data_IF_301293003083
#
_entry.id   IF_301293003083
#
_cell.length_a   1.000
_cell.length_b   1.000
_cell.length_c   1.000
_cell.angle_alpha   90.00
_cell.angle_beta   90.00
_cell.angle_gamma   90.00
#
_symmetry.space_group_name_H-M   'P 1'
#
loop_
_entity.id
_entity.type
_entity.pdbx_description
1 polymer ?
#
# COMPACT_ATOMS: atom_id res chain seq x y z
N UNK A 1 -18.78 -8.77 0.91
CA UNK A 1 -17.73 -7.51 0.10
C UNK A 1 -16.67 -7.19 0.75
N UNK A 2 -15.58 -6.78 -0.60
CA UNK A 2 -14.50 -6.54 -0.17
C UNK A 2 -14.02 -5.34 -0.61
N UNK A 3 -13.16 -4.72 -0.01
CA UNK A 3 -12.44 -3.04 -0.73
C UNK A 3 -11.03 -3.73 -1.18
N UNK A 4 -10.60 -3.99 -2.04
CA UNK A 4 -8.91 -4.46 -2.61
C UNK A 4 -8.62 -3.19 -2.80
N UNK A 5 -7.20 -3.20 -1.71
CA UNK A 5 -6.31 -1.92 -2.32
C UNK A 5 -4.64 -2.84 -3.10
N UNK A 6 -4.09 -2.08 -3.93
CA UNK A 6 -2.75 -2.11 -4.30
C UNK A 6 -2.07 -0.69 -4.29
N UNK A 7 -0.72 -0.98 -4.90
CA UNK A 7 0.26 0.18 -4.82
C UNK A 7 0.96 0.26 -5.79
N UNK A 8 1.18 1.34 -6.24
CA UNK A 8 2.08 1.23 -7.56
C UNK A 8 3.19 2.36 -7.29
N UNK A 9 4.65 2.46 -7.21
CA UNK A 9 5.40 3.00 -7.12
C UNK A 9 6.09 3.80 -8.84
N UNK A 10 6.02 4.92 -9.77
CA UNK A 10 6.89 5.09 -10.70
C UNK A 10 7.83 3.91 -10.91
N UNK A 11 8.51 3.91 -10.36
CA UNK A 11 9.68 2.91 -10.06
C UNK A 11 9.33 1.36 -10.90
N UNK A 12 8.31 1.23 -10.77
CA UNK A 12 7.81 -0.04 -10.75
C UNK A 12 7.53 -1.35 -9.86
N UNK A 13 6.70 -1.63 -9.41
CA UNK A 13 6.53 -2.89 -8.46
C UNK A 13 7.34 -2.36 -6.92
N UNK A 14 6.37 -1.88 -6.22
CA UNK A 14 6.80 -2.14 -4.40
C UNK A 14 5.37 -2.72 -3.61
N UNK A 15 5.97 -3.86 -3.39
CA UNK A 15 5.11 -4.49 -1.98
C UNK A 15 5.53 -4.08 -1.24
N UNK A 16 6.31 -3.67 -0.60
CA UNK A 16 6.92 -2.76 0.19
C UNK A 16 6.15 -1.11 0.48
N UNK A 17 5.83 -1.14 1.84
CA UNK A 17 4.77 0.11 2.11
C UNK A 17 6.35 0.62 2.89
N UNK A 18 6.81 1.07 2.19
CA UNK A 18 8.33 2.11 2.31
C UNK A 18 8.48 3.05 0.79
N UNK A 19 8.70 3.92 1.15
CA UNK A 19 9.12 5.00 0.20
C UNK A 19 10.05 6.05 0.21
N UNK A 20 10.47 6.55 -1.23
CA UNK A 20 11.14 7.43 -0.74
C UNK A 20 10.95 8.80 -0.79
N UNK A 21 11.35 9.77 -0.19
CA UNK A 21 11.24 11.02 -0.20
C UNK A 21 10.75 11.62 -1.20
N UNK A 22 9.38 12.59 -1.70
CA UNK A 22 9.05 12.53 -3.02
C UNK A 22 8.14 11.86 -3.94
N UNK A 23 8.44 10.32 -3.76
CA UNK A 23 7.80 9.53 -4.73
C UNK A 23 6.38 9.71 -5.01
N UNK A 24 6.16 9.56 -6.07
CA UNK A 24 4.57 9.38 -6.70
C UNK A 24 3.92 7.71 -6.58
N UNK A 25 2.91 7.46 -5.75
CA UNK A 25 2.16 6.62 -5.27
C UNK A 25 0.83 6.57 -6.36
N UNK A 26 0.41 5.42 -7.05
CA UNK A 26 -0.79 4.99 -7.19
C UNK A 26 -1.03 4.02 -6.02
N UNK A 27 -2.64 4.34 -5.84
CA UNK A 27 -3.02 3.30 -4.79
C UNK A 27 -4.17 3.36 -6.03
N UNK A 28 -4.49 2.02 -6.39
CA UNK A 28 -5.57 1.34 -7.20
C UNK A 28 -6.18 -0.15 -6.65
N UNK A 29 -7.77 -0.09 -6.82
CA UNK A 29 -8.05 -1.47 -6.46
C UNK A 29 -9.53 -1.69 -6.78
N UNK A 30 -10.05 -2.59 -6.49
CA UNK A 30 -11.39 -3.02 -7.03
C UNK A 30 -12.48 -2.75 -5.56
N UNK A 31 -13.83 -2.56 -5.73
CA UNK A 31 -14.75 -2.47 -4.45
C UNK A 31 -15.41 -3.53 -4.75
N UNK A 32 -15.46 -4.70 -4.28
CA UNK A 32 -16.39 -5.60 -4.65
C UNK A 32 -17.78 -5.92 -3.87
N UNK A 33 -19.06 -6.43 -4.23
CA UNK A 33 -19.91 -6.55 -3.28
C UNK A 33 -20.11 -7.91 -2.89
N UNK A 34 -21.28 -8.26 -2.53
CA UNK A 34 -21.41 -9.80 -1.74
C UNK A 34 -20.97 -10.61 -2.49
N UNK A 35 -21.18 -10.55 -3.85
CA UNK A 35 -20.95 -12.20 -5.01
C UNK A 35 -19.70 -11.87 -5.15
N UNK A 36 -18.74 -10.97 -5.25
CA UNK A 36 -17.52 -10.73 -5.56
C UNK A 36 -17.75 -10.26 -6.38
N UNK A 37 -18.37 -10.09 -7.64
CA UNK A 37 -18.40 -8.85 -8.35
C UNK A 37 -18.07 -7.22 -8.50
N UNK A 38 -17.58 -6.39 -9.28
CA UNK A 38 -17.43 -5.12 -8.72
C UNK A 38 -18.46 -4.37 -8.51
N UNK A 39 -18.48 -3.68 -7.51
CA UNK A 39 -19.80 -2.98 -7.41
C UNK A 39 -19.54 -1.26 -8.01
N UNK A 40 -19.99 -1.17 -8.72
CA UNK A 40 -19.90 0.49 -9.50
C UNK A 40 -20.91 1.46 -9.04
N UNK A 41 -20.36 2.75 -8.83
CA UNK A 41 -20.49 3.94 -8.05
C UNK A 41 -20.72 3.69 -6.48
N UNK A 42 -20.01 2.85 -6.46
CA UNK A 42 -19.27 3.02 -5.00
C UNK A 42 -18.03 4.22 -4.64
N UNK A 43 -18.55 4.82 -3.58
CA UNK A 43 -18.08 5.68 -3.35
C UNK A 43 -16.77 5.55 -2.42
N UNK A 44 -15.24 5.95 -2.81
CA UNK A 44 -14.20 5.76 -1.50
C UNK A 44 -14.06 6.80 -2.18
N UNK A 45 -13.19 7.15 -0.38
CA UNK A 45 -12.70 8.02 0.10
C UNK A 45 -11.03 7.39 0.66
N UNK A 46 -10.08 8.15 -0.11
CA UNK A 46 -8.91 8.31 0.47
C UNK A 46 -8.17 8.95 1.35
N UNK A 47 -7.67 8.95 2.86
CA UNK A 47 -7.04 9.59 3.58
C UNK A 47 -5.40 9.57 3.91
N UNK A 48 -4.71 10.38 4.24
CA UNK A 48 -3.67 9.90 4.58
C UNK A 48 -3.46 10.85 6.03
N UNK A 49 -3.31 9.91 6.95
CA UNK A 49 -2.90 10.76 8.08
C UNK A 49 -1.32 10.52 8.59
N UNK A 50 -1.14 11.31 9.17
CA UNK A 50 0.27 11.48 10.41
C UNK A 50 0.02 11.57 11.86
N UNK A 51 0.14 10.22 12.63
CA UNK A 51 -0.28 10.05 13.86
C UNK A 51 -2.14 9.76 13.29
N UNK A 52 -2.39 10.96 14.35
CA UNK A 52 -4.05 10.95 14.53
C UNK A 52 -4.66 11.96 13.63
N UNK A 53 -3.84 13.03 13.00
CA UNK A 53 -4.52 13.91 11.83
C UNK A 53 -4.29 13.71 10.52
N UNK A 54 -5.50 14.13 10.05
CA UNK A 54 -5.79 13.94 8.04
C UNK A 54 -5.04 14.69 7.44
N UNK A 55 -3.88 14.65 6.97
CA UNK A 55 -2.94 15.35 6.68
C UNK A 55 -3.34 15.51 4.66
N UNK A 56 -3.76 14.64 4.29
CA UNK A 56 -4.25 14.45 2.85
C UNK A 56 -5.92 13.59 2.49
N UNK A 57 -6.86 14.17 1.76
CA UNK A 57 -7.63 13.52 1.57
C UNK A 57 -8.18 13.08 0.46
N UNK A 58 -8.68 12.34 -0.33
CA UNK A 58 -9.32 12.56 -2.01
C UNK A 58 -10.28 11.41 -2.29
N UNK A 59 -11.41 11.91 -2.86
CA UNK A 59 -12.28 11.20 -3.17
C UNK A 59 -12.87 10.57 -4.35
N UNK A 60 -13.47 9.40 -4.43
CA UNK A 60 -13.88 9.02 -5.93
C UNK A 60 -15.05 8.40 -6.09
N UNK A 61 -15.63 7.87 -7.10
CA UNK A 61 -16.28 6.76 -7.11
C UNK A 61 -15.78 5.62 -7.96
N UNK A 62 -16.29 4.32 -7.97
CA UNK A 62 -16.28 3.12 -8.93
C UNK A 62 -16.58 3.15 -10.22
N UNK A 63 -16.35 2.79 -11.40
CA UNK A 63 -16.05 2.58 -12.40
C UNK A 63 -17.18 1.98 -12.33
N UNK A 64 -17.92 1.01 -13.64
CA UNK A 64 -18.96 0.09 -13.83
C UNK A 64 -18.01 -1.12 -13.30
N UNK A 65 -16.76 -1.32 -13.46
CA UNK A 65 -16.25 -3.01 -12.65
C UNK A 65 -15.68 -3.11 -11.54
N UNK A 66 -16.25 -1.66 -10.56
CA UNK A 66 -15.94 -1.81 -9.49
C UNK A 66 -14.23 -1.11 -8.96
N UNK A 67 -13.68 -1.38 -10.29
CA UNK A 67 -12.48 -0.30 -9.93
C UNK A 67 -12.58 1.38 -10.03
N UNK A 68 -10.97 1.66 -8.75
CA UNK A 68 -10.95 2.86 -8.44
C UNK A 68 -9.20 3.05 -8.31
N UNK A 69 -9.35 4.68 -8.87
CA UNK A 69 -7.38 4.85 -8.67
C UNK A 69 -7.08 6.25 -7.90
N UNK A 70 -6.25 5.94 -7.28
CA UNK A 70 -5.48 7.50 -6.49
C UNK A 70 -4.60 7.79 -6.79
N UNK A 71 -3.61 9.04 -6.93
CA UNK A 71 -2.32 9.26 -6.88
C UNK A 71 -1.93 10.08 -5.92
N UNK A 72 -0.98 9.83 -4.88
CA UNK A 72 -0.58 10.79 -4.07
C UNK A 72 1.27 10.45 -3.87
N UNK A 73 1.66 12.02 -3.61
CA UNK A 73 2.57 12.07 -3.66
C UNK A 73 3.56 12.34 -2.18
N UNK A 74 4.68 11.33 -1.77
CA UNK A 74 4.89 11.54 -0.51
C UNK A 74 5.85 12.74 -0.21
N UNK A 75 5.56 13.17 1.08
CA UNK A 75 6.08 13.87 2.00
C UNK A 75 7.58 14.05 1.59
N UNK A 76 8.42 14.96 1.33
CA UNK A 76 10.13 15.20 1.36
C UNK A 76 10.78 14.84 2.88
N UNK A 77 9.89 14.33 3.88
CA UNK A 77 10.95 14.60 4.56
C UNK A 77 10.39 13.29 4.88
N UNK A 78 11.14 12.10 6.42
CA UNK A 78 10.87 11.13 6.78
C UNK A 78 9.77 11.32 7.36
N UNK A 79 8.91 10.00 7.32
CA UNK A 79 7.60 10.33 8.17
C UNK A 79 6.86 8.60 8.03
N UNK A 80 6.44 8.55 9.11
CA UNK A 80 5.42 7.20 9.52
C UNK A 80 4.16 7.82 9.04
N UNK A 81 3.42 7.78 7.97
CA UNK A 81 1.55 7.40 7.46
C UNK A 81 0.91 6.12 7.87
N UNK A 82 -0.14 6.69 7.86
CA UNK A 82 -1.31 5.58 7.86
C UNK A 82 -2.40 5.69 6.12
N UNK A 83 -1.85 4.98 5.12
CA UNK A 83 -2.89 5.48 4.42
C UNK A 83 -4.57 4.59 4.66
N UNK A 84 -5.49 5.28 4.87
CA UNK A 84 -6.95 4.87 4.96
C UNK A 84 -8.11 4.68 3.86
N UNK A 85 -8.36 4.05 3.60
CA UNK A 85 -9.25 3.62 2.06
C UNK A 85 -10.45 3.15 3.07
N UNK A 86 -11.63 3.97 2.78
CA UNK A 86 -13.17 3.60 3.47
C UNK A 86 -14.14 3.90 1.76
N UNK A 87 -14.61 2.63 1.77
CA UNK A 87 -15.60 2.33 0.38
C UNK A 87 -16.85 2.64 1.17
N UNK A 88 -17.81 3.46 0.79
CA UNK A 88 -19.35 3.15 1.15
C UNK A 88 -20.35 3.10 0.04
N UNK A 89 -20.84 1.93 0.28
CA UNK A 89 -21.41 0.52 -0.40
C UNK A 89 -23.13 1.10 -0.46
N UNK A 90 -23.66 1.65 -1.60
CA UNK A 90 -25.02 2.10 -1.23
C UNK A 90 -26.50 1.42 -0.64
N UNK A 91 -26.08 0.34 -0.71
CA UNK A 91 -26.87 -0.64 0.54
C UNK A 91 -26.51 -1.14 1.47
N UNK A 92 -25.37 -1.26 1.49
CA UNK A 92 -24.22 -2.45 2.23
C UNK A 92 -23.43 -1.35 3.33
N UNK A 93 -23.68 -0.92 3.88
CA UNK A 93 -22.67 0.04 4.43
C UNK A 93 -20.91 0.38 4.26
N UNK A 94 -20.34 0.55 4.92
CA UNK A 94 -18.65 1.04 5.02
C UNK A 94 -17.46 -0.27 4.65
N UNK A 95 -17.30 -0.24 4.10
CA UNK A 95 -15.94 -1.11 4.46
C UNK A 95 -14.48 -0.50 4.59
N UNK A 96 -13.77 -0.44 5.20
CA UNK A 96 -12.12 0.00 5.57
C UNK A 96 -10.98 -0.48 5.55
N UNK A 97 -10.09 -0.19 4.73
CA UNK A 97 -8.82 -0.40 4.89
C UNK A 97 -7.42 0.51 5.46
N UNK A 98 -6.94 0.29 6.13
CA UNK A 98 -5.54 0.79 6.88
C UNK A 98 -4.67 0.21 6.68
N UNK A 99 -3.31 0.88 5.95
CA UNK A 99 -2.15 0.42 5.55
C UNK A 99 -1.28 1.20 6.05
N UNK A 100 -0.46 0.97 6.87
CA UNK A 100 0.91 1.78 7.27
C UNK A 100 1.79 1.54 6.82
N UNK A 101 2.50 3.02 6.50
CA UNK A 101 3.28 3.49 5.09
C UNK A 101 4.59 3.89 6.05
N UNK A 102 5.78 3.90 5.60
CA UNK A 102 7.20 4.33 5.87
C UNK A 102 7.52 5.39 4.91
N UNK A 103 8.10 6.48 4.89
CA UNK A 103 8.40 7.37 4.13
C UNK A 103 10.30 7.70 4.66
N UNK A 104 10.87 7.36 3.48
CA UNK A 104 12.34 7.71 4.04
C UNK A 104 12.89 6.90 3.41
N UNK A 105 14.56 7.38 3.19
CA UNK A 105 15.27 6.33 2.10
C UNK A 105 15.75 4.95 2.64
N UNK A 106 15.16 4.03 1.75
CA UNK A 106 15.33 2.76 1.05
C UNK A 106 16.53 3.26 0.76
N UNK A 107 17.65 2.56 1.21
CA UNK A 107 19.33 2.35 0.31
C UNK A 107 18.87 1.15 -0.20
N UNK A 108 19.00 1.42 -1.87
CA UNK A 108 19.02 0.66 -3.19
C UNK A 108 19.60 -0.37 -2.63
N UNK A 109 19.26 -1.42 -2.71
CA UNK A 109 19.88 -3.04 -2.42
C UNK A 109 21.27 -2.51 -3.02
N UNK A 110 22.40 -2.93 -2.09
CA UNK A 110 24.02 -2.53 -3.09
C UNK A 110 23.82 -3.70 -4.18
N UNK A 111 24.30 -3.06 -5.51
CA UNK A 111 24.28 -3.97 -6.32
C UNK A 111 25.05 -5.00 -6.36
N UNK A 112 24.64 -6.32 -6.48
CA UNK A 112 25.58 -7.44 -5.59
C UNK A 112 27.26 -7.37 -6.51
N UNK A 113 28.34 -6.83 -5.99
CA UNK A 113 29.43 -7.28 -6.25
C UNK A 113 29.92 -7.82 -7.64
N UNK A 114 29.77 -7.28 -8.77
CA UNK A 114 30.27 -8.19 -10.20
C UNK A 114 31.51 -8.08 -10.34
N UNK A 115 31.73 -9.84 -9.62
CA UNK A 115 33.03 -10.40 -9.87
C UNK A 115 33.47 -10.80 -9.00
N UNK A 116 33.51 -11.11 -7.89
CA UNK A 116 34.06 -12.52 -7.10
C UNK A 116 32.97 -13.19 -5.80
N UNK A 117 33.09 -14.42 -6.39
CA UNK A 117 31.90 -15.62 -6.43
C UNK A 117 31.83 -15.71 -4.40
N UNK A 118 30.90 -14.99 -3.88
CA UNK A 118 30.69 -14.89 -2.69
C UNK A 118 30.72 -16.70 -1.85
N UNK A 119 31.33 -16.48 -1.00
CA UNK A 119 32.07 -17.85 -0.14
C UNK A 119 31.02 -18.29 0.47
N UNK A 120 30.29 -19.55 0.18
CA UNK A 120 29.05 -20.11 0.52
C UNK A 120 28.66 -20.38 1.89
N UNK A 121 29.84 -19.47 3.24
CA UNK A 121 29.93 -19.36 4.29
C UNK A 121 29.01 -17.60 4.92
N UNK A 122 28.86 -16.75 4.09
CA UNK A 122 28.64 -15.34 4.18
C UNK A 122 27.23 -15.38 3.84
N UNK A 123 26.34 -17.01 3.71
CA UNK A 123 24.84 -16.93 3.40
C UNK A 123 24.00 -16.84 5.11
N UNK A 124 24.24 -16.94 5.97
CA UNK A 124 23.19 -16.97 6.68
C UNK A 124 22.78 -15.26 7.34
N UNK A 125 23.41 -14.12 6.96
CA UNK A 125 23.31 -13.20 7.04
C UNK A 125 22.66 -11.92 6.04
N UNK A 126 22.15 -12.36 5.18
CA UNK A 126 21.39 -11.45 4.28
C UNK A 126 20.06 -11.76 3.90
N UNK A 127 19.57 -12.91 4.33
CA UNK A 127 18.36 -13.12 4.32
C UNK A 127 17.18 -13.45 5.72
N UNK A 128 17.40 -12.32 6.56
CA UNK A 128 16.37 -11.94 7.18
C UNK A 128 15.99 -10.39 7.10
N UNK A 129 15.05 -10.13 5.67
CA UNK A 129 14.40 -9.09 5.87
C UNK A 129 13.16 -9.47 4.79
N UNK A 130 12.32 -10.22 5.51
CA UNK A 130 10.91 -10.32 5.21
C UNK A 130 9.98 -11.18 4.75
N UNK A 131 10.14 -11.87 5.44
CA UNK A 131 9.21 -13.52 6.07
C UNK A 131 8.40 -13.18 7.29
N UNK A 132 7.27 -12.29 7.59
CA UNK A 132 6.46 -12.62 8.69
C UNK A 132 5.09 -13.65 8.37
N UNK A 133 5.48 -14.86 8.58
CA UNK A 133 4.11 -15.00 8.95
C UNK A 133 3.33 -14.50 9.99
N UNK A 134 2.33 -14.06 9.33
CA UNK A 134 1.34 -13.23 10.81
C UNK A 134 0.83 -15.11 11.41
N UNK A 135 1.21 -15.06 12.68
CA UNK A 135 0.52 -15.96 13.95
C UNK A 135 -0.32 -15.44 14.40
N UNK A 136 -2.04 -15.61 13.93
CA UNK A 136 -3.24 -15.47 14.18
C UNK A 136 -3.04 -16.04 15.97
N UNK A 137 -2.87 -14.94 16.68
CA UNK A 137 -2.97 -15.06 17.70
C UNK A 137 -4.81 -15.66 17.86
N UNK A 138 -5.28 -16.67 18.57
CA UNK A 138 -6.68 -17.31 18.35
C UNK A 138 -7.02 -16.87 20.12
N UNK A 139 -7.74 -15.98 20.50
CA UNK A 139 -8.16 -16.02 21.92
C UNK A 139 -7.27 -15.58 23.04
#
# INVERSE_FOLDING_TARGET
>A
MALTVNLKTQSGLNYSRKFNPGDGVSIYGKATGILGLGEPGTHVRFSVLSGSSTIYFKETYTDIWGDYSFYYTMPLNNAKLDFVLIASYSVYGQDQVKIPVAVGYKPDPLPLPEGEGLPWWVLPSILLIGTYVVLKDKL
#
